data_IF_943619367800
#
_entry.id   IF_943619367800
#
_cell.length_a   1.000
_cell.length_b   1.000
_cell.length_c   1.000
_cell.angle_alpha   90.00
_cell.angle_beta   90.00
_cell.angle_gamma   90.00
#
_symmetry.space_group_name_H-M   'P 1'
#
loop_
_entity.id
_entity.type
_entity.pdbx_description
1 polymer ?
#
# COMPACT_ATOMS: atom_id res chain seq x y z
N UNK A 1 19.72 -7.08 31.28
CA UNK A 1 19.75 -5.52 30.65
C UNK A 1 19.71 -4.62 29.88
N UNK A 2 18.21 -4.76 29.07
CA UNK A 2 17.57 -4.75 28.73
C UNK A 2 17.16 -2.98 28.32
N UNK A 3 18.45 -1.76 27.79
CA UNK A 3 18.39 -1.15 27.07
C UNK A 3 16.95 -0.34 26.29
N UNK A 4 16.41 0.05 26.62
CA UNK A 4 15.26 0.35 25.51
C UNK A 4 15.74 1.97 25.24
N UNK A 5 16.76 2.04 24.28
CA UNK A 5 16.93 2.81 23.14
C UNK A 5 15.79 4.06 23.00
N UNK A 6 15.93 5.14 23.69
CA UNK A 6 15.23 6.41 23.65
C UNK A 6 14.82 6.80 22.53
N UNK A 7 14.22 6.36 21.90
CA UNK A 7 13.52 6.84 20.76
C UNK A 7 13.37 8.46 20.95
N UNK A 8 14.46 8.85 19.94
CA UNK A 8 14.44 10.78 20.36
C UNK A 8 13.20 11.53 19.64
N UNK A 9 12.38 12.28 19.74
CA UNK A 9 11.68 12.56 19.26
C UNK A 9 12.01 13.85 18.10
N UNK A 10 13.40 13.57 17.62
CA UNK A 10 13.71 13.69 16.41
C UNK A 10 13.54 12.90 15.58
N UNK A 11 13.49 11.52 15.94
CA UNK A 11 13.20 10.44 15.11
C UNK A 11 11.48 10.35 14.35
N UNK A 12 10.76 10.10 15.80
CA UNK A 12 9.24 10.55 15.25
C UNK A 12 9.01 11.71 14.53
N UNK A 13 9.39 13.11 14.37
CA UNK A 13 9.02 13.75 13.49
C UNK A 13 9.66 13.69 12.14
N UNK A 14 11.06 12.73 11.81
CA UNK A 14 11.43 12.73 10.45
C UNK A 14 10.18 11.83 9.71
N UNK A 15 9.64 10.45 10.69
CA UNK A 15 8.93 9.63 9.91
C UNK A 15 7.40 10.29 9.99
N UNK A 16 6.77 11.08 10.59
CA UNK A 16 5.65 12.13 10.47
C UNK A 16 5.48 13.20 9.36
N UNK A 17 7.10 13.74 8.81
CA UNK A 17 7.48 13.86 7.59
C UNK A 17 7.38 13.24 6.55
N UNK A 18 8.19 11.91 6.60
CA UNK A 18 7.97 11.40 5.34
C UNK A 18 6.77 10.71 4.95
N UNK A 19 6.14 10.28 5.85
CA UNK A 19 4.32 10.21 5.58
C UNK A 19 3.57 10.98 5.21
N UNK A 20 4.02 12.59 5.71
CA UNK A 20 3.15 13.44 4.85
C UNK A 20 3.75 13.45 3.27
N UNK A 21 4.95 13.76 3.23
CA UNK A 21 5.12 13.53 1.79
C UNK A 21 4.62 12.66 0.97
N UNK A 22 5.05 11.25 1.35
CA UNK A 22 4.19 10.10 0.46
C UNK A 22 2.69 10.19 0.26
N UNK A 23 1.93 10.84 1.32
CA UNK A 23 0.52 11.09 1.15
C UNK A 23 0.09 12.57 0.33
N UNK A 24 1.18 13.70 0.29
CA UNK A 24 1.24 14.63 -0.85
C UNK A 24 1.64 14.02 -2.47
N UNK A 25 2.02 13.18 -2.14
CA UNK A 25 2.79 12.42 -3.36
C UNK A 25 1.67 11.79 -4.26
N UNK A 26 0.94 11.14 -3.16
CA UNK A 26 -0.07 9.99 -3.82
C UNK A 26 -1.44 10.85 -4.13
N UNK A 27 -1.59 12.21 -3.19
CA UNK A 27 -2.79 12.99 -3.77
C UNK A 27 -2.11 14.03 -4.67
N UNK A 28 -1.29 14.42 -5.25
CA UNK A 28 -0.98 15.18 -6.01
C UNK A 28 -1.90 14.99 -7.69
N UNK A 29 -2.01 13.84 -8.29
CA UNK A 29 -2.72 13.83 -9.12
C UNK A 29 -3.79 13.76 -8.91
N UNK A 30 -4.72 14.09 -7.86
CA UNK A 30 -6.33 14.75 -7.26
C UNK A 30 -5.84 16.56 -7.47
N UNK A 31 -4.82 16.98 -6.59
CA UNK A 31 -4.79 18.10 -6.62
C UNK A 31 -4.62 18.91 -7.97
N UNK A 32 -3.69 18.45 -8.87
CA UNK A 32 -3.57 19.01 -10.11
C UNK A 32 -4.67 18.90 -11.38
N UNK A 33 -5.28 17.53 -11.65
CA UNK A 33 -6.59 17.38 -12.22
C UNK A 33 -7.87 17.80 -12.12
N UNK A 34 -8.09 17.68 -10.55
CA UNK A 34 -9.34 18.13 -10.02
C UNK A 34 -9.34 20.04 -9.03
N UNK A 35 -7.99 20.22 -9.29
CA UNK A 35 -8.03 22.00 -8.26
C UNK A 35 -8.28 22.79 -9.51
N UNK A 36 -7.35 23.40 -10.15
CA UNK A 36 -7.86 24.61 -10.88
C UNK A 36 -8.82 24.38 -12.42
N UNK A 37 -8.65 22.56 -12.65
CA UNK A 37 -9.29 22.65 -14.23
C UNK A 37 -10.97 22.18 -13.58
N UNK A 38 -11.20 21.58 -12.13
CA UNK A 38 -12.83 21.36 -12.09
C UNK A 38 -13.22 22.70 -11.78
N UNK A 39 -12.92 23.88 -11.45
CA UNK A 39 -13.50 24.58 -11.00
C UNK A 39 -14.32 25.21 -11.70
N UNK A 40 -14.72 24.85 -13.36
CA UNK A 40 -15.45 25.13 -13.95
C UNK A 40 -16.50 24.33 -14.48
N UNK A 41 -16.29 22.82 -14.13
CA UNK A 41 -17.13 21.80 -14.16
C UNK A 41 -17.55 21.56 -12.89
N UNK A 42 -18.55 22.15 -12.13
CA UNK A 42 -19.24 22.22 -10.90
C UNK A 42 -19.97 20.67 -10.54
N UNK A 43 -19.56 20.41 -9.51
CA UNK A 43 -19.27 19.06 -8.97
C UNK A 43 -18.17 18.73 -9.31
N UNK A 44 -16.91 18.28 -8.60
CA UNK A 44 -15.91 17.47 -8.07
C UNK A 44 -16.82 16.14 -8.22
N UNK A 45 -17.00 14.91 -9.01
CA UNK A 45 -17.90 13.87 -8.56
C UNK A 45 -17.76 13.09 -7.37
N UNK A 46 -18.52 12.72 -6.90
CA UNK A 46 -18.64 11.94 -5.82
C UNK A 46 -17.37 11.17 -5.61
N UNK A 47 -17.29 10.34 -6.76
CA UNK A 47 -15.89 9.36 -6.79
C UNK A 47 -14.80 9.66 -6.84
N UNK A 48 -14.26 11.18 -6.90
CA UNK A 48 -13.25 11.97 -6.85
C UNK A 48 -13.04 11.91 -5.61
N UNK A 49 -13.91 12.46 -4.40
CA UNK A 49 -14.10 12.75 -3.15
C UNK A 49 -13.59 11.45 -2.27
N UNK A 50 -14.38 10.60 -2.81
CA UNK A 50 -14.23 9.15 -2.61
C UNK A 50 -12.53 8.36 -2.35
N UNK A 51 -12.27 8.33 -3.63
CA UNK A 51 -10.77 7.86 -3.90
C UNK A 51 -10.15 8.83 -2.93
N UNK A 52 -9.74 10.31 -2.78
CA UNK A 52 -8.99 10.59 -2.11
C UNK A 52 -9.11 10.45 -0.59
N UNK A 53 -10.57 10.90 -0.17
CA UNK A 53 -10.83 10.06 1.27
C UNK A 53 -10.20 8.84 1.42
N UNK A 54 -10.10 7.50 0.43
CA UNK A 54 -9.88 6.42 0.47
C UNK A 54 -8.17 6.37 0.55
N UNK A 55 -7.50 6.99 -0.20
CA UNK A 55 -6.48 7.20 -0.30
C UNK A 55 -5.37 7.59 0.69
N UNK A 56 -6.42 8.77 1.16
CA UNK A 56 -5.92 9.81 2.65
C UNK A 56 -6.26 8.63 3.87
N UNK A 57 -6.78 8.06 3.63
CA UNK A 57 -7.39 6.76 4.88
C UNK A 57 -6.33 5.66 4.95
N UNK A 58 -6.45 5.36 3.85
CA UNK A 58 -4.98 4.13 3.89
C UNK A 58 -3.58 4.43 4.37
N UNK A 59 -3.65 5.70 3.58
CA UNK A 59 -1.48 6.42 4.12
C UNK A 59 -2.02 6.78 5.48
N UNK A 60 -3.13 7.44 6.49
CA UNK A 60 -3.27 8.03 8.09
C UNK A 60 -3.42 6.99 8.38
N UNK A 61 -4.16 5.32 8.13
CA UNK A 61 -3.66 4.30 8.83
C UNK A 61 -2.63 3.44 8.83
N UNK A 62 -2.02 3.46 7.82
CA UNK A 62 -0.55 3.03 7.57
C UNK A 62 0.14 3.78 8.79
N UNK A 63 0.32 5.02 8.43
CA UNK A 63 1.17 5.90 9.50
C UNK A 63 0.79 5.98 10.95
N UNK A 64 -0.31 5.69 11.31
CA UNK A 64 -0.52 5.33 12.70
C UNK A 64 -0.22 3.67 13.27
N UNK A 65 -0.61 2.81 12.60
CA UNK A 65 0.33 1.56 12.93
C UNK A 65 1.79 1.14 12.48
N UNK A 66 2.51 1.90 11.66
CA UNK A 66 3.67 2.03 11.40
C UNK A 66 4.88 2.57 12.71
N UNK A 67 5.77 1.82 13.80
CA UNK A 67 6.11 2.71 14.86
C UNK A 67 7.35 2.97 14.13
N UNK A 68 8.12 3.76 14.77
CA UNK A 68 9.23 4.72 14.15
C UNK A 68 10.75 3.25 14.28
N UNK A 69 10.81 2.34 15.19
CA UNK A 69 11.26 1.35 15.50
C UNK A 69 11.21 0.17 14.09
N UNK A 70 10.37 0.04 13.90
CA UNK A 70 9.66 -0.56 12.08
C UNK A 70 10.33 -0.18 11.22
N UNK A 71 10.10 1.16 11.14
CA UNK A 71 10.82 2.33 10.13
C UNK A 71 12.28 2.30 10.15
N UNK A 72 13.06 2.19 11.17
CA UNK A 72 14.46 2.52 11.20
C UNK A 72 14.94 0.98 11.07
N UNK A 73 14.64 -0.27 11.01
CA UNK A 73 15.02 -1.33 10.73
C UNK A 73 14.40 -1.50 9.47
N UNK A 74 13.59 -1.49 9.16
CA UNK A 74 13.25 -1.28 7.34
C UNK A 74 14.39 0.01 6.29
N UNK A 75 15.14 0.66 7.21
CA UNK A 75 16.15 1.62 6.50
C UNK A 75 17.27 0.75 6.74
N UNK A 76 17.60 0.35 7.85
CA UNK A 76 19.01 0.00 7.82
C UNK A 76 19.26 -1.86 7.18
N UNK A 77 18.40 -2.65 6.80
CA UNK A 77 18.55 -3.93 6.38
C UNK A 77 17.87 -3.73 4.81
N UNK A 78 18.18 -3.05 4.28
CA UNK A 78 17.38 -2.71 2.76
C UNK A 78 18.52 -3.47 1.71
N UNK A 79 18.11 -5.15 1.19
CA UNK A 79 18.51 -5.41 -0.07
C UNK A 79 18.47 -4.94 -0.93
N UNK A 80 19.58 -4.18 -1.89
CA UNK A 80 19.54 -3.56 -2.70
C UNK A 80 18.29 -3.92 -3.85
N UNK A 81 17.95 -5.36 -4.08
CA UNK A 81 16.95 -5.39 -5.29
C UNK A 81 15.73 -5.08 -4.54
N UNK A 82 15.71 -5.65 -3.03
CA UNK A 82 13.95 -4.83 -2.07
C UNK A 82 13.54 -3.73 -2.58
N UNK A 83 14.78 -3.04 -2.26
CA UNK A 83 14.63 -1.29 -2.49
C UNK A 83 14.32 -1.01 -3.79
N UNK A 84 14.88 -1.33 -4.86
CA UNK A 84 14.24 -1.39 -6.22
C UNK A 84 13.21 -1.44 -6.65
N UNK A 85 12.92 -2.94 -5.89
CA UNK A 85 10.88 -3.49 -6.05
C UNK A 85 10.20 -2.53 -5.72
N UNK A 86 10.69 -2.30 -4.46
CA UNK A 86 9.36 -1.53 -3.64
C UNK A 86 9.83 0.10 -4.54
N UNK A 87 10.59 0.89 -5.21
CA UNK A 87 10.39 1.83 -5.72
C UNK A 87 9.92 1.60 -6.85
N UNK A 88 10.08 0.31 -7.59
CA UNK A 88 9.45 0.06 -8.39
C UNK A 88 7.53 0.07 -8.09
N UNK A 89 7.23 -0.70 -7.55
CA UNK A 89 5.83 -0.57 -7.09
C UNK A 89 5.13 0.62 -6.77
N UNK A 90 6.11 1.43 -5.95
CA UNK A 90 5.88 2.84 -5.81
C UNK A 90 5.16 3.67 -6.93
N UNK A 91 6.20 3.62 -7.56
CA UNK A 91 5.83 4.51 -8.75
C UNK A 91 4.87 4.01 -10.20
N UNK A 92 4.76 2.57 -9.94
CA UNK A 92 3.95 1.90 -11.11
C UNK A 92 2.56 2.26 -9.80
N UNK A 93 2.16 2.51 -8.70
CA UNK A 93 0.93 2.98 -8.23
C UNK A 93 0.75 4.66 -8.50
N UNK A 94 2.01 5.24 -8.52
CA UNK A 94 1.74 6.82 -8.72
C UNK A 94 1.37 6.49 -9.92
N UNK A 95 1.77 5.96 -10.70
CA UNK A 95 1.84 6.10 -12.92
C UNK A 95 0.00 5.84 -12.83
N UNK A 96 -0.39 4.36 -11.94
CA UNK A 96 -2.23 4.15 -12.04
C UNK A 96 -3.04 5.51 -11.35
N UNK A 97 -2.75 6.22 -10.02
CA UNK A 97 -3.34 7.12 -10.00
C UNK A 97 -3.73 8.01 -10.86
N UNK A 98 -2.66 8.68 -11.64
CA UNK A 98 -2.69 9.67 -12.79
C UNK A 98 -3.25 9.20 -13.48
N UNK A 99 -2.93 7.72 -14.53
CA UNK A 99 -3.66 7.09 -15.01
C UNK A 99 -5.56 7.59 -15.22
N UNK A 100 -5.80 6.58 -13.92
CA UNK A 100 -6.95 6.11 -13.30
C UNK A 100 -7.54 7.32 -13.98
N UNK A 101 -6.84 9.02 -13.18
CA UNK A 101 -8.02 10.27 -13.68
C UNK A 101 -7.78 10.77 -15.05
N UNK A 102 -6.70 10.54 -15.65
CA UNK A 102 -6.68 10.94 -16.98
C UNK A 102 -7.47 10.48 -17.48
N UNK A 103 -8.04 9.20 -17.26
CA UNK A 103 -9.21 8.00 -18.01
C UNK A 103 -10.59 9.02 -17.84
N UNK A 104 -10.96 8.76 -16.35
CA UNK A 104 -11.91 9.21 -16.05
C UNK A 104 -12.46 10.73 -16.66
N UNK A 105 -11.23 11.60 -16.85
CA UNK A 105 -11.59 12.95 -17.28
C UNK A 105 -11.87 12.81 -18.68
N UNK A 106 -11.61 12.15 -19.60
CA UNK A 106 -11.63 11.66 -20.78
C UNK A 106 -12.89 10.92 -21.31
N UNK A 107 -13.21 9.65 -20.37
CA UNK A 107 -14.45 8.84 -20.56
C UNK A 107 -15.33 8.61 -19.19
N UNK A 108 -15.36 9.49 -18.79
CA UNK A 108 -16.47 9.25 -17.67
C UNK A 108 -17.48 8.31 -17.42
N UNK A 109 -17.30 7.61 -17.81
CA UNK A 109 -18.52 6.07 -17.88
C UNK A 109 -18.81 6.01 -16.03
N UNK A 110 -20.44 6.72 -16.04
CA UNK A 110 -21.38 6.16 -15.07
C UNK A 110 -21.72 5.04 -14.51
N UNK A 111 -20.66 3.50 -14.58
CA UNK A 111 -21.24 2.27 -14.49
C UNK A 111 -20.98 2.02 -12.56
N UNK A 112 -22.18 2.50 -12.15
CA UNK A 112 -22.58 2.24 -11.04
C UNK A 112 -22.19 0.98 -9.87
N UNK A 113 -22.45 -0.13 -10.59
CA UNK A 113 -22.02 -1.32 -10.10
C UNK A 113 -20.36 -1.86 -10.03
N UNK A 114 -19.67 -1.12 -11.40
CA UNK A 114 -18.34 -0.93 -11.25
C UNK A 114 -17.88 -0.32 -10.31
N UNK A 115 -18.21 0.95 -10.31
CA UNK A 115 -18.21 1.59 -9.00
C UNK A 115 -18.33 1.49 -7.34
N UNK A 116 -19.24 0.41 -7.22
CA UNK A 116 -19.23 0.26 -6.65
C UNK A 116 -18.13 -1.36 -5.47
N UNK A 117 -18.18 -1.94 -6.74
CA UNK A 117 -17.16 -2.89 -6.78
C UNK A 117 -15.84 -2.42 -6.80
N UNK A 118 -15.28 -1.45 -7.64
CA UNK A 118 -13.85 -0.75 -7.11
C UNK A 118 -13.57 0.20 -5.62
N UNK A 119 -14.83 0.85 -5.31
CA UNK A 119 -14.92 0.64 -4.11
C UNK A 119 -15.27 0.10 -2.52
N UNK A 120 -15.45 -1.32 -3.08
CA UNK A 120 -15.37 -2.35 -1.70
C UNK A 120 -13.88 -2.74 -2.00
N UNK A 121 -13.41 -3.17 -3.14
CA UNK A 121 -12.08 -3.69 -3.11
C UNK A 121 -11.04 -2.60 -2.27
N UNK A 122 -11.07 -1.44 -2.68
CA UNK A 122 -9.97 -0.58 -1.91
C UNK A 122 -10.72 -0.63 -0.94
N UNK A 123 -11.67 -0.29 -0.32
CA UNK A 123 -12.18 -1.00 1.58
C UNK A 123 -11.74 -1.98 2.12
N UNK A 124 -11.92 -3.26 1.06
CA UNK A 124 -11.14 -4.30 1.59
C UNK A 124 -9.65 -4.54 1.47
N UNK A 125 -9.01 -3.80 0.80
CA UNK A 125 -7.32 -3.63 0.46
C UNK A 125 -6.84 -2.46 1.40
N UNK A 126 -7.77 -1.77 1.76
CA UNK A 126 -7.16 -1.09 3.33
C UNK A 126 -7.46 -1.58 4.60
N UNK A 127 -8.11 -2.40 4.39
CA UNK A 127 -8.67 -3.37 5.68
C UNK A 127 -7.47 -4.74 6.14
N UNK A 128 -7.33 -5.07 4.79
CA UNK A 128 -6.35 -6.13 4.73
C UNK A 128 -4.98 -6.18 5.01
N UNK A 129 -4.58 -4.83 4.78
CA UNK A 129 -3.04 -4.17 4.77
C UNK A 129 -3.24 -3.65 6.36
N UNK A 130 -4.48 -2.57 7.02
CA UNK A 130 -4.32 -1.81 8.42
C UNK A 130 -4.51 -3.57 9.06
N UNK A 131 -5.27 -4.50 8.84
CA UNK A 131 -4.91 -6.27 9.92
C UNK A 131 -3.06 -6.45 9.68
N UNK A 132 -2.95 -6.51 8.23
CA UNK A 132 -1.33 -6.77 8.48
C UNK A 132 -0.41 -6.53 9.56
N UNK A 133 -0.43 -5.26 9.17
CA UNK A 133 0.31 -4.50 9.81
C UNK A 133 0.15 -4.39 11.31
N UNK A 134 -1.00 -4.17 12.01
CA UNK A 134 -1.30 -4.85 13.01
C UNK A 134 -1.30 -6.16 13.64
N UNK A 135 -1.38 -7.01 13.00
CA UNK A 135 -1.20 -8.31 13.45
C UNK A 135 0.13 -8.55 13.60
N UNK A 136 1.17 -7.75 12.68
CA UNK A 136 2.86 -8.13 12.71
C UNK A 136 3.44 -6.71 13.21
N UNK A 137 2.91 -6.27 13.59
CA UNK A 137 3.35 -5.14 14.88
C UNK A 137 4.61 -4.68 14.03
N UNK A 138 5.48 -4.87 15.28
CA UNK A 138 7.63 -4.34 15.39
C UNK A 138 8.08 -5.06 14.11
N UNK A 139 7.78 -6.63 13.99
CA UNK A 139 7.81 -7.11 12.62
C UNK A 139 7.22 -6.56 11.39
N UNK A 140 6.52 -5.96 11.28
CA UNK A 140 5.96 -5.70 9.52
C UNK A 140 7.07 -4.95 8.85
N UNK A 141 8.04 -5.62 8.32
CA UNK A 141 9.04 -5.12 7.69
C UNK A 141 8.85 -5.18 5.94
N UNK A 142 8.74 -3.98 5.16
CA UNK A 142 8.94 -4.31 3.44
C UNK A 142 9.88 -5.17 3.07
N UNK A 143 10.94 -5.47 3.54
CA UNK A 143 11.77 -6.28 3.54
C UNK A 143 11.88 -8.13 3.79
N UNK A 144 12.10 -8.92 2.83
CA UNK A 144 12.01 -10.36 2.90
C UNK A 144 13.25 -10.93 3.76
N UNK A 145 13.04 -10.59 5.38
CA UNK A 145 13.63 -11.08 6.50
C UNK A 145 13.54 -12.37 6.59
N UNK A 146 14.56 -13.26 6.98
CA UNK A 146 14.79 -14.48 7.09
C UNK A 146 14.48 -14.82 8.86
N UNK A 147 14.68 -13.63 9.73
CA UNK A 147 14.24 -13.99 11.12
C UNK A 147 12.88 -13.71 11.42
N UNK A 148 11.86 -13.69 10.66
CA UNK A 148 10.50 -13.51 11.24
C UNK A 148 9.80 -14.46 12.25
N UNK A 149 9.23 -14.31 13.46
CA UNK A 149 8.59 -14.90 13.92
C UNK A 149 7.40 -15.15 13.13
N UNK A 150 6.99 -16.59 13.03
CA UNK A 150 5.66 -16.77 11.99
C UNK A 150 4.54 -16.42 12.68
N UNK A 151 4.08 -15.44 12.86
CA UNK A 151 2.80 -15.15 13.10
C UNK A 151 2.24 -15.67 13.06
N UNK A 152 0.76 -16.78 13.69
CA UNK A 152 -0.26 -17.46 12.94
C UNK A 152 -1.72 -16.91 13.15
N UNK A 153 -1.37 -16.15 14.22
CA UNK A 153 -2.64 -15.18 14.71
C UNK A 153 -3.38 -14.22 14.04
N UNK A 154 -4.79 -14.02 14.08
CA UNK A 154 -5.49 -12.80 13.88
C UNK A 154 -5.57 -12.90 12.06
N UNK A 155 -5.44 -12.06 11.45
CA UNK A 155 -5.39 -12.32 9.75
C UNK A 155 -4.76 -13.17 9.05
N UNK A 156 -3.57 -13.74 9.41
CA UNK A 156 -2.44 -14.53 9.45
C UNK A 156 -3.12 -15.54 9.47
N UNK A 157 -3.96 -16.20 10.28
CA UNK A 157 -4.54 -17.45 10.09
C UNK A 157 -5.24 -17.63 9.11
N UNK A 158 -5.73 -16.49 8.36
CA UNK A 158 -6.51 -17.10 6.69
C UNK A 158 -5.60 -17.09 6.09
N UNK A 159 -4.91 -15.67 6.03
CA UNK A 159 -4.35 -15.67 4.58
C UNK A 159 -2.62 -15.78 5.35
N UNK A 160 -1.82 -15.98 4.10
CA UNK A 160 -0.35 -15.88 4.43
C UNK A 160 0.05 -14.90 3.57
N UNK A 161 -0.54 -14.13 2.77
CA UNK A 161 0.30 -12.52 2.31
C UNK A 161 -1.02 -11.60 2.46
N UNK A 162 -1.69 -11.05 3.69
CA UNK A 162 -2.65 -9.96 3.71
C UNK A 162 -2.26 -9.04 2.97
N UNK A 163 -1.34 -8.50 3.33
CA UNK A 163 -0.48 -7.05 2.79
C UNK A 163 -0.46 -6.90 1.68
N UNK A 164 0.14 -7.51 0.53
CA UNK A 164 0.53 -7.92 -0.58
C UNK A 164 -1.00 -7.55 -1.01
N UNK A 165 -2.21 -9.04 -0.87
CA UNK A 165 -2.97 -8.87 -1.56
C UNK A 165 -4.03 -7.46 -1.10
N UNK A 166 -3.76 -6.90 0.09
CA UNK A 166 -4.43 -5.73 0.59
C UNK A 166 -3.89 -4.63 -0.48
N UNK A 167 -2.43 -4.40 -1.07
CA UNK A 167 -1.99 -3.41 -1.72
C UNK A 167 -2.57 -4.01 -3.18
N UNK A 168 -2.81 -5.40 -3.81
CA UNK A 168 -3.48 -5.37 -5.07
C UNK A 168 -4.72 -4.86 -4.94
N UNK A 169 -5.65 -4.92 -4.36
CA UNK A 169 -6.93 -4.65 -4.43
C UNK A 169 -7.33 -2.95 -4.02
N UNK A 170 -6.43 -2.64 -3.57
CA UNK A 170 -6.08 -0.78 -3.45
C UNK A 170 -5.55 -0.75 -4.97
N UNK A 171 -4.59 -1.19 -5.61
CA UNK A 171 -4.63 -0.73 -6.64
C UNK A 171 -5.43 -1.16 -7.79
N UNK A 172 -5.79 -2.21 -7.68
CA UNK A 172 -7.21 -2.11 -8.96
C UNK A 172 -8.44 -1.71 -8.25
N UNK A 173 -8.83 -1.56 -6.83
CA UNK A 173 -10.07 -1.02 -6.77
C UNK A 173 -10.41 0.67 -6.89
N UNK A 174 -9.12 1.27 -6.99
CA UNK A 174 -8.88 2.69 -7.12
C UNK A 174 -9.00 3.26 -8.28
N UNK A 175 -8.64 2.63 -9.60
CA UNK A 175 -9.20 3.02 -10.69
C UNK A 175 -10.77 2.41 -10.97
N UNK A 176 -10.98 1.68 -10.75
CA UNK A 176 -12.81 0.87 -10.87
C UNK A 176 -13.60 2.01 -10.04
N UNK A 177 -13.03 2.26 -9.02
CA UNK A 177 -14.16 3.13 -8.55
C UNK A 177 -14.45 4.59 -8.92
N UNK A 178 -12.99 5.31 -10.27
CA UNK A 178 -13.47 6.28 -10.75
C UNK A 178 -14.33 5.84 -12.04
N UNK A 179 -14.23 4.27 -12.05
CA UNK A 179 -14.62 3.94 -13.72
C UNK A 179 -14.12 3.67 -14.87
N UNK A 180 -11.99 3.99 -14.27
CA UNK A 180 -11.19 3.94 -15.19
C UNK A 180 -10.85 2.09 -15.58
N UNK A 181 -11.38 1.63 -16.48
CA UNK A 181 -11.23 -0.44 -16.59
C UNK A 181 -9.99 -0.33 -16.97
N UNK A 182 -9.47 0.50 -18.26
CA UNK A 182 -8.28 -0.12 -18.87
C UNK A 182 -7.25 0.36 -17.94
N UNK A 183 -7.13 1.60 -17.17
CA UNK A 183 -6.77 1.58 -15.54
C UNK A 183 -6.24 0.44 -14.72
N UNK A 184 -7.58 0.01 -14.56
CA UNK A 184 -8.01 -1.26 -13.74
C UNK A 184 -6.79 -2.28 -14.18
N UNK A 185 -7.19 -2.67 -15.30
CA UNK A 185 -6.60 -3.53 -16.36
C UNK A 185 -5.45 -3.67 -16.31
N UNK A 186 -4.31 -2.57 -16.54
CA UNK A 186 -3.12 -2.02 -16.75
C UNK A 186 -2.63 -2.50 -15.15
N UNK A 187 -3.17 -2.24 -14.35
CA UNK A 187 -2.90 -2.25 -12.69
C UNK A 187 -2.19 -3.46 -12.12
N UNK A 188 -3.77 -4.57 -12.66
CA UNK A 188 -3.68 -6.09 -12.82
C UNK A 188 -2.38 -6.56 -13.27
N UNK A 189 -2.27 -5.94 -14.63
CA UNK A 189 -1.23 -6.66 -15.09
C UNK A 189 0.36 -6.07 -14.96
N UNK A 190 0.38 -5.23 -14.21
CA UNK A 190 1.86 -4.47 -14.09
C UNK A 190 1.67 -5.36 -12.05
N UNK A 191 1.16 -5.31 -11.27
CA UNK A 191 1.13 -5.29 -10.17
C UNK A 191 1.21 -6.64 -9.92
N UNK A 192 0.49 -7.49 -10.21
CA UNK A 192 -0.45 -8.95 -9.95
C UNK A 192 1.35 -9.72 -10.33
N UNK A 193 2.47 -9.94 -10.99
CA UNK A 193 3.45 -10.63 -11.45
C UNK A 193 3.89 -10.31 -9.97
N UNK A 194 4.43 -9.02 -10.16
CA UNK A 194 5.18 -8.65 -9.53
C UNK A 194 5.25 -8.93 -7.91
N UNK A 195 3.94 -8.61 -7.42
CA UNK A 195 3.35 -9.22 -6.28
C UNK A 195 3.68 -10.94 -5.86
N UNK A 196 3.10 -11.68 -7.04
CA UNK A 196 2.93 -13.17 -6.99
C UNK A 196 4.67 -13.20 -6.77
N UNK A 197 5.39 -12.52 -7.05
CA UNK A 197 7.21 -13.39 -6.88
C UNK A 197 7.36 -12.89 -5.74
N UNK A 198 6.89 -11.14 -5.36
CA UNK A 198 7.30 -10.68 -3.62
C UNK A 198 6.82 -11.99 -2.65
N UNK A 199 5.48 -12.41 -3.08
CA UNK A 199 5.25 -13.51 -2.10
C UNK A 199 6.07 -14.88 -1.90
N UNK A 200 6.49 -15.35 -3.46
CA UNK A 200 7.16 -16.59 -3.26
C UNK A 200 8.54 -16.10 -2.79
N UNK A 201 8.87 -15.06 -2.68
CA UNK A 201 10.81 -14.47 -2.64
C UNK A 201 10.08 -14.80 -0.86
N UNK A 202 9.21 -14.28 -0.58
CA UNK A 202 8.94 -13.94 1.28
C UNK A 202 9.28 -15.65 1.70
N UNK A 203 8.09 -17.25 0.34
CA UNK A 203 8.27 -18.23 1.25
C UNK A 203 9.36 -18.55 1.02
N UNK A 204 9.74 -18.70 0.12
CA UNK A 204 11.37 -19.12 0.13
C UNK A 204 12.12 -18.95 1.15
N UNK A 205 12.54 -17.48 1.78
CA UNK A 205 13.33 -16.69 2.63
C UNK A 205 12.36 -17.85 4.12
N UNK A 206 11.52 -17.71 4.45
CA UNK A 206 10.74 -18.75 5.78
C UNK A 206 10.81 -19.83 5.45
N UNK A 207 11.27 -20.67 3.99
CA UNK A 207 11.22 -22.23 4.63
C UNK A 207 13.02 -22.77 4.61
N UNK A 208 13.80 -21.31 4.24
CA UNK A 208 15.06 -21.77 4.35
C UNK A 208 15.56 -21.50 5.85
N UNK A 209 14.52 -20.32 6.28
CA UNK A 209 15.21 -20.18 8.17
C UNK A 209 14.87 -21.61 8.71
N UNK A 210 13.33 -21.81 8.44
CA UNK A 210 12.83 -23.26 9.42
C UNK A 210 13.82 -24.58 9.29
N UNK A 211 14.42 -24.67 8.21
CA UNK A 211 15.78 -25.55 8.10
C UNK A 211 16.51 -25.57 8.53
N UNK A 212 16.66 -23.83 9.29
CA UNK A 212 18.29 -23.68 9.95
C UNK A 212 17.91 -24.21 11.47
N UNK A 213 16.82 -23.54 11.57
CA UNK A 213 16.22 -23.88 13.11
C UNK A 213 16.24 -25.24 13.25
N UNK A 214 15.48 -26.19 12.81
CA UNK A 214 15.11 -27.50 12.66
C UNK A 214 16.76 -28.11 12.80
N UNK A 215 17.71 -27.69 12.36
CA UNK A 215 19.14 -28.28 12.30
C UNK A 215 19.97 -27.65 13.44
N UNK A 216 19.44 -26.70 14.47
CA UNK A 216 20.47 -26.83 15.56
C UNK A 216 19.35 -27.08 17.12
#
# INVERSE_FOLDING_TARGET
>A
MTGTREVKLTDVGLVMTAHAIHLCVLLLPTLVLTGPLAMGRAAMGWEIGCFALGITAAGVLESRFLTPEVQASDTSIRDKLALRVSLFVGICLLAVFWSAQIEWLLHSRRALAMQAMGGSLLVSGIILRVEAIRALGNQFVSDIRVERLIVRDGIYAWLRHPSEIGLLLIAIGSPLLLGSIFTAVAAAILLLPTSLWRMDRENVALAGWQRQRSNL
#
